data_IF_791079540544
#
_entry.id   IF_791079540544
#
_cell.length_a   1.000
_cell.length_b   1.000
_cell.length_c   1.000
_cell.angle_alpha   90.00
_cell.angle_beta   90.00
_cell.angle_gamma   90.00
#
_symmetry.space_group_name_H-M   'P 1'
#
loop_
_entity.id
_entity.type
_entity.pdbx_description
1 polymer ?
#
# COMPACT_ATOMS: atom_id res chain seq x y z
N UNK A 1 41.67 22.76 -21.89
CA UNK A 1 40.93 24.03 -20.76
C UNK A 1 40.89 23.49 -19.17
N UNK A 2 42.48 23.45 -18.71
CA UNK A 2 41.64 23.01 -17.10
C UNK A 2 41.40 23.80 -16.42
N UNK A 3 40.12 22.95 -15.95
CA UNK A 3 39.29 23.58 -14.69
C UNK A 3 40.38 24.27 -13.82
N UNK A 4 40.71 25.63 -13.86
CA UNK A 4 41.40 26.49 -13.03
C UNK A 4 40.78 26.40 -11.93
N UNK A 5 40.81 25.52 -10.75
CA UNK A 5 39.68 25.75 -9.46
C UNK A 5 40.85 27.02 -8.74
N UNK A 6 39.16 28.17 -8.40
CA UNK A 6 39.64 29.56 -7.86
C UNK A 6 39.06 29.34 -6.84
N UNK A 7 39.72 29.51 -5.84
CA UNK A 7 39.67 29.00 -4.33
C UNK A 7 39.36 30.33 -3.88
N UNK A 8 38.21 31.48 -3.23
CA UNK A 8 37.66 32.48 -2.33
C UNK A 8 37.45 32.14 -1.55
N UNK A 9 38.20 32.60 -0.38
CA UNK A 9 37.67 32.36 0.79
C UNK A 9 36.70 33.41 1.56
N UNK A 10 35.42 33.28 1.75
CA UNK A 10 34.89 34.42 1.86
C UNK A 10 35.24 35.05 3.45
N UNK A 11 35.03 36.59 3.70
CA UNK A 11 35.19 37.44 4.65
C UNK A 11 34.19 36.19 5.86
N UNK A 12 34.87 36.34 7.25
CA UNK A 12 33.83 35.07 8.34
C UNK A 12 32.68 35.23 8.69
N UNK A 13 32.05 36.35 7.82
CA UNK A 13 30.71 36.44 8.43
C UNK A 13 29.73 37.20 7.19
N UNK A 14 30.31 36.65 5.88
CA UNK A 14 29.75 36.95 5.03
C UNK A 14 28.45 35.91 4.28
N UNK A 15 27.50 36.18 4.39
CA UNK A 15 26.30 35.47 4.11
C UNK A 15 25.84 35.24 2.69
N UNK A 16 26.28 36.30 1.65
CA UNK A 16 26.12 37.00 0.62
C UNK A 16 27.65 37.46 0.00
N UNK A 17 28.15 37.34 -0.94
CA UNK A 17 29.04 37.83 -2.00
C UNK A 17 29.05 37.63 -3.12
N UNK A 18 29.92 38.59 -3.96
CA UNK A 18 30.24 38.12 -5.46
C UNK A 18 31.54 37.78 -5.37
N UNK A 19 31.47 36.48 -6.83
CA UNK A 19 32.70 35.77 -6.94
C UNK A 19 33.42 36.51 -8.59
N UNK A 20 34.32 37.02 -8.46
CA UNK A 20 34.25 37.74 -9.58
C UNK A 20 35.74 36.88 -9.61
N UNK A 21 35.79 36.51 -11.12
CA UNK A 21 37.15 35.45 -11.83
C UNK A 21 37.69 36.74 -13.12
N UNK A 22 38.56 37.13 -12.81
CA UNK A 22 39.16 37.71 -13.93
C UNK A 22 40.44 36.73 -14.95
N UNK A 23 40.24 36.76 -15.79
CA UNK A 23 41.24 36.05 -17.05
C UNK A 23 41.59 37.32 -18.16
N UNK A 24 43.04 37.00 -18.78
CA UNK A 24 43.35 37.41 -19.55
C UNK A 24 42.56 37.87 -20.38
N UNK A 25 41.67 37.05 -21.06
CA UNK A 25 40.22 37.46 -21.88
C UNK A 25 39.29 38.39 -21.16
N UNK A 26 39.65 38.38 -20.35
CA UNK A 26 38.05 38.70 -19.61
C UNK A 26 37.67 38.62 -17.71
N UNK A 27 36.62 39.81 -17.67
CA UNK A 27 35.75 39.37 -16.24
C UNK A 27 34.53 38.84 -15.91
N UNK A 28 34.34 37.25 -15.60
CA UNK A 28 33.08 37.09 -15.31
C UNK A 28 32.88 37.34 -13.77
N UNK A 29 31.28 37.45 -13.30
CA UNK A 29 31.01 37.57 -11.77
C UNK A 29 29.37 36.75 -11.89
N UNK A 30 29.65 35.92 -10.45
CA UNK A 30 28.60 34.95 -10.24
C UNK A 30 28.36 35.59 -8.88
N UNK A 31 26.60 35.32 -8.15
CA UNK A 31 26.41 35.79 -7.56
C UNK A 31 26.42 34.52 -6.61
N UNK A 32 27.04 34.54 -5.59
CA UNK A 32 27.16 33.01 -4.48
C UNK A 32 26.67 33.64 -2.84
N UNK A 33 25.32 32.87 -3.17
CA UNK A 33 24.98 32.65 -1.89
C UNK A 33 24.92 31.74 -1.07
N UNK A 34 25.60 31.90 0.27
CA UNK A 34 26.17 31.11 1.40
C UNK A 34 25.09 31.26 2.18
N UNK A 35 24.31 30.47 2.56
CA UNK A 35 22.69 30.08 3.67
C UNK A 35 23.65 28.94 4.97
N UNK A 36 24.08 29.79 6.21
CA UNK A 36 24.23 29.14 7.21
C UNK A 36 23.43 28.31 7.53
N UNK A 37 23.35 26.95 7.74
CA UNK A 37 22.55 26.25 7.77
C UNK A 37 22.01 26.19 9.63
N UNK A 38 22.72 26.95 10.12
CA UNK A 38 22.05 27.70 11.86
C UNK A 38 22.28 28.99 12.02
N UNK A 39 21.31 29.25 12.46
CA UNK A 39 22.00 30.43 13.51
C UNK A 39 21.95 30.84 14.72
N UNK A 40 22.63 28.96 15.52
CA UNK A 40 22.84 29.18 16.91
C UNK A 40 24.37 29.04 17.07
N UNK A 41 25.18 29.08 15.99
CA UNK A 41 26.38 28.96 16.26
C UNK A 41 27.31 29.59 14.79
N UNK A 42 28.47 30.48 15.64
CA UNK A 42 28.76 31.63 14.76
C UNK A 42 30.02 31.00 13.76
N UNK A 43 30.22 29.79 13.31
CA UNK A 43 31.02 29.57 12.67
C UNK A 43 30.45 28.59 11.43
N UNK A 44 30.65 29.08 9.91
CA UNK A 44 30.51 28.14 8.87
C UNK A 44 30.84 26.41 9.17
N UNK A 45 30.18 26.02 9.02
CA UNK A 45 30.56 24.40 8.89
C UNK A 45 30.65 23.71 10.34
N UNK A 46 29.83 24.57 11.31
CA UNK A 46 29.79 24.47 12.82
C UNK A 46 28.27 23.33 13.23
N UNK A 47 28.23 21.93 12.92
CA UNK A 47 27.09 21.30 13.28
C UNK A 47 26.79 20.48 14.20
N UNK A 48 25.48 19.74 14.83
CA UNK A 48 25.28 19.28 16.01
C UNK A 48 26.32 18.40 16.21
N UNK A 49 26.85 18.33 18.01
CA UNK A 49 27.49 17.55 18.78
C UNK A 49 27.01 16.63 19.36
N UNK A 50 25.47 16.78 18.90
CA UNK A 50 24.52 16.23 20.13
C UNK A 50 23.94 14.94 19.38
N UNK A 51 24.15 13.70 19.20
CA UNK A 51 23.92 12.88 19.08
C UNK A 51 22.21 12.29 18.86
N UNK A 52 21.50 12.93 19.52
CA UNK A 52 20.03 13.14 20.03
C UNK A 52 19.33 14.32 19.74
N UNK A 53 20.09 14.72 19.36
CA UNK A 53 19.40 16.43 18.17
C UNK A 53 20.49 16.95 16.90
N UNK A 54 20.91 15.84 16.20
CA UNK A 54 21.48 16.06 14.83
C UNK A 54 20.81 17.21 14.26
N UNK A 55 21.65 18.25 13.13
CA UNK A 55 21.58 18.84 12.21
C UNK A 55 20.41 18.98 11.12
N UNK A 56 19.52 19.38 11.01
CA UNK A 56 18.06 18.77 10.04
C UNK A 56 19.24 18.84 8.69
N UNK A 57 19.25 18.37 7.49
CA UNK A 57 19.55 18.80 6.32
C UNK A 57 18.23 18.63 5.08
N UNK A 58 17.56 19.55 4.73
CA UNK A 58 16.75 19.27 3.66
C UNK A 58 17.09 18.84 2.48
N UNK A 59 17.31 17.55 1.60
CA UNK A 59 17.30 16.82 0.38
C UNK A 59 16.58 17.75 -0.52
N UNK A 60 17.28 18.15 -1.53
CA UNK A 60 16.77 18.23 -2.62
C UNK A 60 17.40 17.77 -4.40
N UNK A 61 17.42 17.90 -5.14
CA UNK A 61 17.35 16.75 -6.41
C UNK A 61 19.08 16.63 -6.32
N UNK A 62 20.05 17.86 -6.09
CA UNK A 62 21.33 18.02 -5.53
C UNK A 62 21.59 19.19 -4.32
N UNK A 63 21.90 18.37 -2.82
CA UNK A 63 22.63 19.16 -1.73
C UNK A 63 23.72 19.04 -1.95
N UNK A 64 24.72 20.07 -1.66
CA UNK A 64 25.84 20.07 -1.14
C UNK A 64 25.80 20.50 0.36
N UNK A 65 26.73 19.80 0.96
CA UNK A 65 26.79 19.95 1.93
C UNK A 65 28.54 20.68 2.60
N UNK A 66 27.96 22.17 3.15
CA UNK A 66 29.74 22.05 3.64
C UNK A 66 30.19 21.75 4.69
N UNK A 67 30.96 21.47 4.86
CA UNK A 67 31.43 20.89 6.69
C UNK A 67 32.74 20.90 6.65
N UNK A 68 32.97 21.85 7.93
CA UNK A 68 34.64 22.01 8.20
C UNK A 68 34.72 21.56 9.91
N UNK A 69 35.29 20.51 9.52
CA UNK A 69 35.86 19.82 11.02
C UNK A 69 37.22 20.33 11.42
N UNK A 70 36.98 20.56 12.55
CA UNK A 70 37.97 21.35 13.34
C UNK A 70 38.28 20.11 14.72
N UNK A 71 40.04 19.88 15.06
CA UNK A 71 40.25 18.92 15.77
C UNK A 71 39.23 18.00 16.96
N UNK A 72 38.69 16.83 16.90
CA UNK A 72 37.95 16.86 17.92
C UNK A 72 36.60 16.60 17.73
N UNK A 73 35.90 17.59 17.10
CA UNK A 73 34.46 17.62 16.96
C UNK A 73 33.88 17.04 15.85
N UNK A 74 32.94 16.05 16.46
CA UNK A 74 31.88 15.71 16.17
C UNK A 74 30.66 16.14 15.26
N UNK A 75 30.21 16.05 14.23
CA UNK A 75 29.76 16.90 13.88
C UNK A 75 28.04 15.91 13.15
N UNK A 76 27.15 15.60 13.73
CA UNK A 76 26.27 15.18 13.28
C UNK A 76 24.98 15.59 12.46
N UNK A 77 24.47 14.89 11.57
CA UNK A 77 23.52 15.35 10.81
C UNK A 77 22.10 14.73 10.27
N UNK A 78 21.33 14.73 10.46
CA UNK A 78 19.91 14.07 10.10
C UNK A 78 19.56 14.89 8.39
N UNK A 79 18.68 13.53 7.52
CA UNK A 79 17.75 13.98 6.29
C UNK A 79 17.05 13.07 6.32
N UNK A 80 16.11 13.58 5.48
CA UNK A 80 15.39 12.03 5.01
C UNK A 80 15.12 12.11 3.49
N UNK A 81 15.27 10.75 2.94
CA UNK A 81 15.08 10.43 1.65
C UNK A 81 13.53 10.18 1.21
N UNK A 82 13.13 11.13 0.46
CA UNK A 82 11.81 11.21 -0.07
C UNK A 82 11.12 9.78 -0.03
N UNK A 83 10.12 9.33 -0.26
CA UNK A 83 9.44 8.33 -0.69
C UNK A 83 9.05 8.60 -2.48
N UNK A 84 9.46 6.75 -3.02
CA UNK A 84 9.91 6.99 -4.40
C UNK A 84 11.42 7.33 -4.60
N UNK A 85 11.99 8.10 -3.70
CA UNK A 85 13.17 8.31 -4.14
C UNK A 85 14.63 7.64 -3.62
N UNK A 86 15.78 6.88 -3.65
CA UNK A 86 16.76 6.80 -2.94
C UNK A 86 17.83 7.82 -3.25
N UNK A 87 18.84 7.64 -1.97
CA UNK A 87 20.21 8.63 -2.31
C UNK A 87 20.85 7.41 -2.78
N UNK A 88 21.18 7.86 -4.37
CA UNK A 88 21.64 7.30 -5.37
C UNK A 88 23.53 7.20 -4.96
N UNK A 89 24.33 8.50 -4.50
CA UNK A 89 25.40 8.79 -3.87
C UNK A 89 25.53 9.90 -3.17
N UNK A 90 26.49 9.93 -2.44
CA UNK A 90 27.13 10.57 -0.86
C UNK A 90 28.57 10.92 -1.96
N UNK A 91 28.52 12.11 -2.56
CA UNK A 91 30.27 12.23 -3.59
C UNK A 91 31.08 13.26 -2.73
N UNK A 92 32.28 12.81 -2.62
CA UNK A 92 33.12 14.14 -2.25
C UNK A 92 33.30 14.94 -2.98
N UNK A 93 33.11 16.16 -3.37
CA UNK A 93 33.16 17.15 -4.52
C UNK A 93 34.54 18.15 -3.98
N UNK A 94 34.92 18.22 -2.82
CA UNK A 94 36.02 19.06 -2.36
C UNK A 94 36.16 18.49 -0.98
N UNK A 95 38.02 18.64 -1.07
CA UNK A 95 38.57 18.50 0.12
C UNK A 95 39.68 19.75 0.15
N UNK A 96 40.09 20.05 1.11
CA UNK A 96 41.13 21.36 1.40
C UNK A 96 42.11 20.37 1.48
N UNK A 97 43.51 20.91 1.48
CA UNK A 97 44.21 20.69 1.39
C UNK A 97 45.21 21.07 3.04
N UNK A 98 45.51 19.64 3.69
CA UNK A 98 46.05 20.54 4.95
C UNK A 98 46.98 19.22 5.38
N UNK A 99 47.74 18.94 6.26
CA UNK A 99 48.94 18.13 6.39
C UNK A 99 48.30 16.58 6.90
N UNK A 100 47.07 17.12 7.68
CA UNK A 100 46.10 15.48 7.81
C UNK A 100 44.81 15.75 6.63
N UNK A 101 45.29 14.55 5.59
CA UNK A 101 44.25 14.58 4.62
C UNK A 101 43.35 13.25 4.66
N UNK A 102 42.65 12.75 6.23
CA UNK A 102 42.10 11.91 6.22
C UNK A 102 41.04 12.63 7.44
N UNK A 103 39.80 12.32 6.51
CA UNK A 103 38.50 13.07 7.63
C UNK A 103 37.67 11.51 8.14
N UNK A 104 36.71 11.57 8.87
CA UNK A 104 36.04 10.31 9.13
C UNK A 104 34.26 10.39 8.79
N UNK A 105 33.84 9.18 8.07
CA UNK A 105 32.05 9.70 7.64
C UNK A 105 31.63 8.09 7.94
N UNK A 106 30.20 8.81 8.65
CA UNK A 106 29.50 7.06 9.13
C UNK A 106 28.07 7.40 8.95
N UNK A 107 26.97 6.13 8.78
CA UNK A 107 26.11 6.84 8.52
C UNK A 107 25.21 5.35 9.86
N UNK A 108 24.08 5.87 9.95
CA UNK A 108 23.06 5.35 10.89
C UNK A 108 21.51 5.62 10.17
N UNK A 109 20.61 4.29 10.84
CA UNK A 109 19.38 4.67 10.25
C UNK A 109 18.75 5.42 11.17
N UNK A 110 17.57 6.38 10.68
CA UNK A 110 16.67 6.90 11.81
C UNK A 110 17.37 8.62 11.77
N UNK A 111 16.26 9.71 12.66
CA UNK A 111 16.91 10.63 12.70
C UNK A 111 18.32 11.15 13.92
N UNK A 112 18.34 10.19 14.90
CA UNK A 112 19.32 10.23 15.59
C UNK A 112 20.42 9.41 15.65
N UNK A 113 21.77 10.14 15.97
CA UNK A 113 22.88 8.78 16.12
C UNK A 113 22.81 7.73 17.01
N UNK A 114 22.50 6.77 16.81
CA UNK A 114 22.28 5.58 17.96
C UNK A 114 23.25 4.63 17.79
N UNK A 115 23.86 4.12 16.99
CA UNK A 115 24.70 2.88 16.63
C UNK A 115 26.31 3.23 17.53
N UNK A 116 26.62 4.78 18.22
CA UNK A 116 27.97 4.83 18.87
C UNK A 116 28.97 4.84 18.56
N UNK A 117 29.84 4.18 18.91
CA UNK A 117 31.29 4.12 18.05
C UNK A 117 31.28 2.93 17.82
N UNK A 118 30.50 1.68 17.89
CA UNK A 118 30.48 0.54 17.51
C UNK A 118 30.14 0.19 15.93
N UNK A 119 31.57 0.06 15.53
CA UNK A 119 31.20 -0.14 13.52
C UNK A 119 30.25 -1.01 13.33
N UNK A 120 30.18 -1.91 13.67
CA UNK A 120 29.00 -3.16 13.29
C UNK A 120 27.57 -2.53 13.52
N UNK A 121 27.29 -1.37 14.33
CA UNK A 121 25.92 -0.89 14.41
C UNK A 121 25.56 0.24 13.34
N UNK A 122 26.88 0.60 12.42
CA UNK A 122 26.72 1.67 11.61
C UNK A 122 26.13 1.04 10.45
N UNK A 123 25.51 1.69 9.62
CA UNK A 123 25.09 1.03 7.95
C UNK A 123 26.27 1.28 6.96
N UNK A 124 27.35 1.88 7.59
CA UNK A 124 28.25 2.04 6.69
C UNK A 124 29.26 3.34 7.53
N UNK A 125 30.65 2.70 7.04
CA UNK A 125 31.20 4.18 7.80
C UNK A 125 33.14 3.98 6.87
N UNK A 126 33.50 5.44 6.67
CA UNK A 126 35.02 5.12 6.31
C UNK A 126 36.03 6.94 6.48
N UNK A 127 36.69 6.24 6.29
CA UNK A 127 37.98 7.30 5.86
C UNK A 127 38.02 7.82 4.69
N UNK A 128 38.42 9.44 4.70
CA UNK A 128 38.26 9.61 3.44
C UNK A 128 39.02 11.15 3.30
N UNK A 129 39.57 11.30 1.74
CA UNK A 129 40.29 12.38 2.30
C UNK A 129 40.77 12.80 0.48
N UNK A 130 41.54 13.36 0.12
CA UNK A 130 41.99 13.77 -1.49
C UNK A 130 41.96 12.85 -2.45
N UNK A 131 42.29 11.38 -2.14
CA UNK A 131 42.63 10.31 -3.30
C UNK A 131 40.87 9.85 -3.44
N UNK A 132 39.50 10.37 -2.75
CA UNK A 132 38.37 9.78 -3.07
C UNK A 132 37.49 11.25 -3.62
N UNK A 133 38.48 12.32 -3.90
CA UNK A 133 37.70 13.27 -4.77
C UNK A 133 37.06 12.91 -5.99
N UNK A 134 35.57 13.30 -5.97
CA UNK A 134 34.16 12.70 -6.78
C UNK A 134 34.29 11.25 -7.24
N UNK A 135 34.94 10.40 -6.06
CA UNK A 135 33.99 9.14 -5.35
C UNK A 135 32.64 9.17 -4.49
N UNK A 136 32.18 8.20 -4.78
CA UNK A 136 30.98 7.51 -4.35
C UNK A 136 31.18 7.08 -2.55
N UNK A 137 31.40 7.96 -1.65
CA UNK A 137 31.36 7.33 -0.09
C UNK A 137 30.74 6.46 0.06
N UNK A 138 29.45 6.07 -0.69
CA UNK A 138 28.35 5.33 -0.21
C UNK A 138 28.79 3.95 -0.55
N UNK A 139 29.52 3.94 -1.46
CA UNK A 139 30.10 2.52 -1.88
C UNK A 139 31.22 2.44 -1.42
N UNK A 140 32.02 3.45 -0.98
CA UNK A 140 33.54 2.86 0.04
C UNK A 140 33.24 2.77 1.65
N UNK A 141 32.23 3.16 2.04
CA UNK A 141 31.48 2.95 3.60
C UNK A 141 30.97 1.50 3.14
N UNK A 142 30.73 0.67 1.80
CA UNK A 142 30.55 -0.34 2.11
C UNK A 142 28.79 -0.85 2.31
N UNK A 143 27.92 0.86 2.05
CA UNK A 143 26.14 0.29 2.26
C UNK A 143 26.05 -0.32 1.33
N UNK A 144 25.15 -1.56 1.96
CA UNK A 144 24.85 -2.34 1.25
C UNK A 144 23.60 -1.77 -0.46
N UNK A 145 24.32 -2.35 -1.66
CA UNK A 145 23.95 -1.80 -2.60
C UNK A 145 24.21 -0.58 -3.36
N UNK A 146 25.11 -0.01 -2.29
CA UNK A 146 25.81 1.47 -2.83
C UNK A 146 24.79 2.59 -2.98
N UNK A 147 23.87 2.66 -2.58
CA UNK A 147 22.28 3.35 -2.16
C UNK A 147 21.86 3.26 -0.80
N UNK A 148 20.81 4.30 -0.41
CA UNK A 148 20.36 4.27 0.59
C UNK A 148 18.41 4.54 0.54
N UNK A 149 17.63 3.71 0.36
CA UNK A 149 16.31 3.72 0.00
C UNK A 149 15.30 5.00 1.02
N UNK A 150 14.44 5.06 0.70
CA UNK A 150 13.01 6.01 1.38
C UNK A 150 13.85 5.87 3.00
N UNK A 151 13.59 6.68 3.31
CA UNK A 151 13.53 6.55 5.09
C UNK A 151 14.40 8.18 5.88
N UNK A 152 14.28 7.98 6.52
CA UNK A 152 15.72 8.88 7.32
C UNK A 152 16.61 8.47 7.86
N UNK A 153 17.73 9.15 7.77
CA UNK A 153 19.05 8.72 8.24
C UNK A 153 19.86 10.14 8.65
N UNK A 154 21.05 9.27 9.69
CA UNK A 154 21.75 10.26 10.51
C UNK A 154 23.32 10.11 9.59
N UNK A 155 24.08 11.33 9.50
CA UNK A 155 25.56 11.38 8.93
C UNK A 155 26.30 11.54 10.34
N UNK A 156 27.59 10.93 10.86
CA UNK A 156 28.39 11.69 11.22
C UNK A 156 29.83 12.07 10.63
N UNK A 157 30.14 12.99 10.95
CA UNK A 157 31.10 13.07 9.53
C UNK A 157 32.60 14.13 10.92
N UNK A 158 33.65 13.85 10.97
CA UNK A 158 34.95 14.82 12.09
C UNK A 158 36.21 14.40 11.32
N UNK A 159 36.86 15.45 11.72
CA UNK A 159 38.07 15.16 11.79
C UNK A 159 39.16 14.84 12.91
N UNK A 160 39.92 14.41 13.53
CA UNK A 160 40.73 14.03 14.63
C UNK A 160 42.12 15.02 14.56
N UNK A 161 42.83 15.56 13.19
CA UNK A 161 44.00 15.71 12.89
C UNK A 161 43.57 17.47 12.48
N UNK A 162 44.44 17.64 11.62
CA UNK A 162 44.72 19.14 11.28
C UNK A 162 43.00 19.54 10.56
N UNK A 163 42.36 20.95 11.10
CA UNK A 163 41.25 21.10 10.32
C UNK A 163 41.16 21.32 9.01
N UNK A 164 40.01 20.58 8.30
CA UNK A 164 39.68 20.62 6.60
C UNK A 164 38.01 21.36 6.10
N UNK A 165 38.15 21.68 5.36
CA UNK A 165 37.11 21.99 4.61
C UNK A 165 36.60 20.90 3.43
N UNK A 166 35.75 20.26 3.78
CA UNK A 166 34.60 19.77 2.45
C UNK A 166 33.85 19.71 1.94
N UNK A 167 33.36 19.31 0.91
CA UNK A 167 32.27 19.35 0.20
C UNK A 167 31.48 17.97 0.24
N UNK A 168 30.52 17.48 0.66
CA UNK A 168 29.72 16.62 0.30
C UNK A 168 28.47 16.60 -0.64
N UNK A 169 28.24 16.02 -2.11
CA UNK A 169 27.16 16.08 -2.78
C UNK A 169 26.32 15.12 -2.83
N UNK A 170 24.75 15.21 -2.00
CA UNK A 170 23.67 14.31 -1.74
C UNK A 170 23.32 13.88 -2.88
N UNK A 171 23.11 12.71 -3.62
CA UNK A 171 22.77 12.91 -5.24
C UNK A 171 21.39 12.35 -5.05
N UNK A 172 19.87 12.75 -4.67
CA UNK A 172 18.70 11.66 -5.25
C UNK A 172 18.43 11.62 -6.37
N UNK A 173 17.82 10.19 -6.81
CA UNK A 173 17.27 9.48 -7.71
C UNK A 173 16.04 8.95 -7.62
N UNK A 174 15.22 9.27 -8.56
CA UNK A 174 14.06 8.14 -8.30
C UNK A 174 14.22 6.56 -8.20
N UNK A 175 13.50 5.99 -6.98
CA UNK A 175 13.68 4.61 -7.07
C UNK A 175 13.36 3.71 -7.79
N UNK A 176 14.12 2.87 -8.73
CA UNK A 176 13.99 1.65 -9.63
C UNK A 176 12.50 1.58 -9.40
N UNK A 177 11.27 1.32 -10.48
CA UNK A 177 9.65 0.83 -10.26
C UNK A 177 10.01 -0.41 -10.41
N UNK A 178 9.00 -0.60 -9.43
CA UNK A 178 8.51 -2.19 -9.75
C UNK A 178 7.07 -1.77 -10.88
N UNK A 179 7.13 -3.19 -11.39
CA UNK A 179 6.01 -3.68 -12.36
C UNK A 179 4.77 -4.16 -12.05
N UNK A 180 3.83 -4.02 -11.82
CA UNK A 180 2.65 -5.36 -11.54
C UNK A 180 1.39 -5.40 -12.66
N UNK A 181 1.42 -6.72 -13.57
CA UNK A 181 0.64 -6.60 -14.15
C UNK A 181 -0.73 -7.52 -13.94
N UNK A 182 -1.56 -8.17 -14.02
CA UNK A 182 -3.12 -8.69 -13.37
C UNK A 182 -3.52 -9.65 -14.53
N UNK A 183 -3.42 -10.52 -15.02
CA UNK A 183 -3.88 -11.59 -16.23
C UNK A 183 -4.84 -12.42 -15.26
N UNK A 184 -6.06 -12.74 -15.54
CA UNK A 184 -7.27 -11.62 -16.43
C UNK A 184 -7.34 -10.70 -14.68
N UNK A 185 -7.51 -9.47 -15.39
CA UNK A 185 -7.88 -8.32 -14.37
C UNK A 185 -9.36 -8.34 -13.80
N UNK A 186 -9.95 -9.29 -14.22
CA UNK A 186 -11.41 -9.43 -13.19
C UNK A 186 -11.28 -10.72 -13.52
N UNK A 187 -12.73 -11.57 -12.87
CA UNK A 187 -12.82 -13.04 -12.58
C UNK A 187 -14.11 -12.75 -11.68
N UNK A 188 -15.21 -14.01 -11.86
CA UNK A 188 -16.23 -14.27 -11.30
C UNK A 188 -15.62 -14.49 -9.58
N UNK A 189 -16.85 -14.07 -8.59
CA UNK A 189 -16.36 -14.57 -7.33
C UNK A 189 -16.31 -15.78 -6.94
N UNK A 190 -16.55 -16.51 -7.21
CA UNK A 190 -16.90 -17.96 -7.53
C UNK A 190 -15.23 -18.80 -8.26
N UNK A 191 -14.84 -18.30 -9.18
CA UNK A 191 -13.67 -18.28 -9.41
C UNK A 191 -12.54 -18.93 -8.59
N UNK A 192 -12.31 -18.65 -7.22
CA UNK A 192 -11.78 -19.09 -6.07
C UNK A 192 -10.59 -18.99 -6.19
N UNK A 193 -9.61 -19.94 -5.81
CA UNK A 193 -8.30 -19.35 -5.93
C UNK A 193 -7.50 -19.75 -7.11
N UNK A 194 -6.45 -18.99 -7.99
CA UNK A 194 -5.51 -18.73 -9.42
C UNK A 194 -7.25 -17.58 -9.81
N UNK A 195 -7.85 -17.28 -9.40
CA UNK A 195 -8.89 -16.65 -10.47
C UNK A 195 -8.43 -15.42 -11.35
N UNK A 196 -6.97 -14.94 -10.67
CA UNK A 196 -5.96 -14.33 -11.53
C UNK A 196 -4.50 -14.74 -11.57
N UNK A 197 -3.65 -14.45 -12.37
CA UNK A 197 -2.29 -14.29 -12.02
C UNK A 197 -1.48 -12.87 -12.22
N UNK A 198 -1.49 -12.67 -10.85
CA UNK A 198 -0.31 -11.68 -10.64
C UNK A 198 1.22 -11.83 -11.07
N UNK A 199 2.01 -10.65 -12.04
CA UNK A 199 3.49 -10.68 -12.52
C UNK A 199 3.40 -9.43 -12.09
N UNK A 200 4.82 -9.66 -11.35
CA UNK A 200 5.90 -8.59 -10.52
C UNK A 200 7.06 -8.58 -11.12
N UNK A 201 7.44 -7.38 -11.37
CA UNK A 201 9.05 -7.21 -12.03
C UNK A 201 9.69 -6.21 -11.67
N UNK A 202 10.78 -6.10 -12.22
CA UNK A 202 12.39 -5.17 -11.56
C UNK A 202 12.91 -4.94 -12.61
N UNK A 203 13.55 -3.99 -13.26
CA UNK A 203 14.06 -3.46 -14.55
C UNK A 203 15.33 -4.15 -14.70
N UNK A 204 15.81 -4.77 -13.63
CA UNK A 204 17.32 -5.01 -13.93
C UNK A 204 17.26 -6.75 -13.24
N UNK A 205 18.04 -7.80 -13.44
CA UNK A 205 18.28 -8.85 -12.41
C UNK A 205 19.14 -8.50 -11.49
N UNK A 206 19.02 -9.04 -10.47
CA UNK A 206 19.58 -8.58 -8.63
C UNK A 206 20.70 -10.32 -9.05
N UNK A 207 21.61 -9.93 -8.24
CA UNK A 207 22.78 -10.87 -7.87
C UNK A 207 22.31 -11.71 -6.20
N UNK A 208 21.10 -11.22 -5.96
CA UNK A 208 20.28 -12.52 -4.60
C UNK A 208 18.89 -11.84 -4.99
N UNK A 209 18.24 -12.97 -4.11
CA UNK A 209 16.71 -13.05 -3.98
C UNK A 209 16.27 -11.27 -3.37
N UNK A 210 14.83 -10.91 -3.95
CA UNK A 210 13.96 -9.97 -3.94
C UNK A 210 12.67 -10.34 -3.13
N UNK A 211 12.40 -10.04 -2.29
CA UNK A 211 11.18 -10.58 -1.38
C UNK A 211 10.42 -9.17 -1.98
N UNK A 212 9.35 -9.37 -2.37
CA UNK A 212 8.16 -8.54 -2.61
C UNK A 212 7.38 -8.69 -2.07
N UNK A 213 6.66 -7.81 -1.10
CA UNK A 213 5.59 -7.90 -0.16
C UNK A 213 4.30 -7.53 -1.21
N UNK A 214 3.33 -8.01 -0.80
CA UNK A 214 1.90 -7.71 -1.55
C UNK A 214 0.35 -7.31 -0.64
N UNK A 215 -0.07 -6.53 -1.32
CA UNK A 215 -1.82 -6.03 -0.13
C UNK A 215 -2.81 -6.27 -1.19
N UNK A 216 -3.58 -6.17 -0.44
CA UNK A 216 -5.31 -6.46 -1.33
C UNK A 216 -5.83 -5.47 -0.60
N UNK A 217 -6.32 -4.45 -1.17
CA UNK A 217 -7.44 -3.25 -0.29
C UNK A 217 -8.78 -4.23 0.22
N UNK A 218 -8.91 -4.39 -0.54
CA UNK A 218 -10.29 -5.48 -0.22
C UNK A 218 -10.44 -6.66 -0.20
N UNK A 219 -10.06 -7.20 0.78
CA UNK A 219 -9.32 -8.85 1.43
C UNK A 219 -10.54 -9.89 1.22
N UNK A 220 -12.14 -8.85 1.67
CA UNK A 220 -13.30 -9.50 1.57
C UNK A 220 -13.61 -10.25 0.00
N UNK A 221 -12.88 -9.32 -1.04
CA UNK A 221 -13.26 -9.57 -2.62
C UNK A 221 -12.72 -10.22 -3.03
N UNK A 222 -10.87 -10.02 -3.09
CA UNK A 222 -9.54 -10.87 -3.74
C UNK A 222 -8.68 -10.93 -2.17
N UNK A 223 -7.68 -11.97 -2.15
CA UNK A 223 -6.72 -11.93 -1.44
C UNK A 223 -5.56 -12.44 -2.03
N UNK A 224 -4.12 -11.93 -1.83
CA UNK A 224 -3.27 -12.38 -2.44
C UNK A 224 -2.51 -12.87 -1.54
N UNK A 225 -1.52 -13.98 -1.59
CA UNK A 225 -0.10 -14.13 -0.76
C UNK A 225 0.29 -13.10 0.11
N UNK A 226 0.84 -12.76 1.34
CA UNK A 226 2.06 -11.72 1.51
C UNK A 226 2.96 -11.12 1.28
N UNK A 227 3.69 -12.22 0.16
CA UNK A 227 4.82 -11.95 -0.26
C UNK A 227 5.27 -12.97 -1.24
N UNK A 228 5.80 -12.40 -2.69
CA UNK A 228 6.42 -12.97 -4.08
C UNK A 228 8.21 -13.01 -3.82
N UNK A 229 8.75 -13.57 -4.21
CA UNK A 229 10.12 -13.34 -4.49
C UNK A 229 10.41 -13.75 -5.84
N UNK A 230 11.41 -12.75 -5.99
CA UNK A 230 12.04 -12.84 -7.51
C UNK A 230 13.73 -13.28 -7.05
N UNK A 231 13.63 -14.51 -7.39
CA UNK A 231 15.20 -15.31 -7.21
C UNK A 231 15.99 -14.25 -8.00
N UNK A 232 17.40 -14.49 -7.67
CA UNK A 232 18.17 -13.90 -8.46
C UNK A 232 18.56 -14.37 -9.76
N UNK A 233 19.00 -13.42 -10.61
CA UNK A 233 19.26 -13.92 -12.11
C UNK A 233 17.99 -13.44 -12.60
N UNK A 234 17.12 -13.20 -12.00
CA UNK A 234 15.68 -13.39 -12.60
C UNK A 234 15.16 -11.53 -12.45
N UNK A 235 14.05 -11.08 -13.38
CA UNK A 235 13.63 -10.08 -13.14
C UNK A 235 12.14 -9.85 -13.00
N UNK A 236 11.33 -11.38 -12.99
CA UNK A 236 10.09 -11.32 -12.58
C UNK A 236 9.87 -12.49 -11.78
N UNK A 237 8.74 -12.55 -10.86
CA UNK A 237 7.85 -13.96 -10.46
C UNK A 237 6.33 -13.54 -10.47
N UNK A 238 5.55 -14.43 -10.35
CA UNK A 238 4.15 -14.86 -10.27
C UNK A 238 3.36 -14.60 -8.70
N UNK A 239 2.52 -14.74 -8.57
CA UNK A 239 1.67 -15.14 -7.36
C UNK A 239 0.32 -15.39 -8.45
N UNK A 240 -0.41 -16.08 -7.12
CA UNK A 240 -1.63 -16.77 -7.41
C UNK A 240 -2.83 -14.90 -6.61
N UNK A 241 -3.71 -14.79 -7.55
CA UNK A 241 -4.71 -13.74 -6.85
C UNK A 241 -6.12 -14.92 -6.52
N UNK A 242 -6.47 -14.51 -5.82
CA UNK A 242 -8.26 -15.70 -5.32
C UNK A 242 -9.09 -14.64 -5.15
N UNK A 243 -10.21 -14.79 -6.02
CA UNK A 243 -11.80 -14.30 -5.94
C UNK A 243 -12.60 -15.34 -4.71
N UNK A 244 -13.17 -14.19 -3.80
CA UNK A 244 -13.41 -14.99 -2.53
C UNK A 244 -15.21 -14.72 -2.45
N UNK A 245 -15.60 -15.59 -2.49
CA UNK A 245 -17.40 -15.74 -2.87
C UNK A 245 -18.03 -15.53 -2.22
N UNK A 246 -19.07 -14.46 -1.87
CA UNK A 246 -20.12 -14.33 -0.58
C UNK A 246 -21.74 -14.67 -1.32
N UNK A 247 -22.78 -14.99 -0.30
CA UNK A 247 -23.73 -15.84 -0.78
C UNK A 247 -25.14 -14.28 -1.08
N UNK A 248 -24.43 -13.25 -1.36
CA UNK A 248 -25.28 -11.99 -1.44
C UNK A 248 -25.24 -11.54 -2.71
N UNK A 249 -26.53 -11.32 -3.20
CA UNK A 249 -26.25 -10.39 -4.44
C UNK A 249 -25.44 -8.50 -4.00
N UNK A 250 -24.84 -8.28 -4.69
CA UNK A 250 -24.05 -6.60 -4.87
C UNK A 250 -23.62 -6.63 -5.90
N UNK A 251 -22.81 -5.29 -6.53
CA UNK A 251 -22.63 -4.45 -7.46
C UNK A 251 -20.90 -5.33 -7.22
N UNK A 252 -20.39 -5.01 -8.63
CA UNK A 252 -18.71 -5.60 -8.54
C UNK A 252 -17.82 -4.96 -7.73
N UNK A 253 -16.92 -5.77 -6.96
CA UNK A 253 -16.37 -4.93 -6.17
C UNK A 253 -14.59 -5.41 -6.68
N UNK A 254 -14.08 -3.92 -6.27
CA UNK A 254 -12.77 -3.62 -6.85
C UNK A 254 -11.54 -3.91 -5.44
N UNK A 255 -10.37 -3.88 -5.55
CA UNK A 255 -9.43 -4.18 -4.59
C UNK A 255 -8.37 -3.72 -5.85
N UNK A 256 -7.71 -2.90 -5.03
CA UNK A 256 -6.01 -2.45 -5.15
C UNK A 256 -5.03 -3.63 -4.97
N UNK A 257 -4.67 -4.59 -5.83
CA UNK A 257 -3.18 -4.75 -5.66
C UNK A 257 -2.28 -3.80 -5.11
N UNK A 258 -1.49 -4.23 -4.21
CA UNK A 258 0.14 -3.16 -4.15
C UNK A 258 1.02 -4.12 -4.35
N UNK A 259 2.31 -3.89 -4.77
CA UNK A 259 4.01 -4.41 -4.96
C UNK A 259 4.50 -3.40 -4.39
N UNK A 260 5.64 -3.86 -3.20
CA UNK A 260 6.20 -3.03 -2.79
C UNK A 260 7.54 -3.92 -2.01
N UNK A 261 8.94 -3.10 -2.66
CA UNK A 261 10.28 -3.47 -1.85
C UNK A 261 11.08 -2.38 -1.44
N UNK A 262 11.55 -3.05 -0.64
CA UNK A 262 13.03 -1.90 -0.13
C UNK A 262 14.09 -1.53 -1.47
N UNK A 263 13.80 0.19 -1.47
CA UNK A 263 14.53 0.26 -2.46
C UNK A 263 13.84 0.59 -4.15
N UNK A 264 12.97 0.20 -3.89
CA UNK A 264 11.92 0.34 -5.54
C UNK A 264 10.72 1.04 -4.99
N UNK A 265 10.30 1.68 -6.23
CA UNK A 265 9.04 2.41 -6.59
C UNK A 265 7.88 1.15 -6.13
N UNK A 266 6.79 1.78 -5.49
CA UNK A 266 5.80 0.40 -5.23
C UNK A 266 4.79 0.78 -6.74
N UNK A 267 4.39 -0.73 -6.85
CA UNK A 267 3.76 -0.85 -8.69
C UNK A 267 1.79 -0.91 -7.75
N UNK A 268 0.52 -0.77 -8.42
CA UNK A 268 -0.16 -1.39 -8.30
C UNK A 268 -0.92 -1.45 -9.14
N UNK A 269 -2.21 -2.48 -9.32
CA UNK A 269 -3.26 -3.02 -10.56
C UNK A 269 -4.44 -3.24 -9.31
N UNK A 270 -5.21 -2.59 -10.53
CA UNK A 270 -6.95 -3.25 -9.75
C UNK A 270 -7.31 -4.60 -10.51
N UNK A 271 -7.82 -5.50 -9.32
CA UNK A 271 -8.81 -6.49 -9.51
C UNK A 271 -9.99 -6.21 -9.47
N UNK A 272 -10.68 -6.45 -10.56
CA UNK A 272 -12.44 -6.94 -10.20
C UNK A 272 -13.18 -7.92 -10.19
N UNK A 273 -13.73 -8.20 -9.07
CA UNK A 273 -14.92 -9.50 -8.53
C UNK A 273 -15.95 -9.37 -8.80
N UNK A 274 -17.01 -10.23 -9.90
CA UNK A 274 -18.18 -9.73 -10.50
C UNK A 274 -18.85 -11.18 -9.37
N UNK A 275 -19.89 -10.32 -8.84
CA UNK A 275 -21.27 -10.88 -8.32
C UNK A 275 -21.81 -11.98 -9.73
N UNK A 276 -21.96 -13.00 -9.14
CA UNK A 276 -22.70 -13.78 -9.82
C UNK A 276 -23.90 -14.30 -9.28
N UNK A 277 -24.19 -13.89 -8.06
CA UNK A 277 -25.30 -14.40 -7.50
C UNK A 277 -26.35 -13.64 -7.95
N UNK A 278 -27.61 -14.62 -8.16
CA UNK A 278 -28.67 -14.01 -8.59
C UNK A 278 -30.02 -13.58 -7.08
N UNK A 279 -30.69 -12.66 -7.32
CA UNK A 279 -31.69 -12.38 -6.43
C UNK A 279 -32.30 -13.38 -6.40
N UNK A 280 -33.19 -14.26 -5.37
CA UNK A 280 -34.00 -15.08 -5.52
C UNK A 280 -35.18 -14.62 -5.84
N UNK A 281 -36.30 -15.02 -7.24
CA UNK A 281 -36.74 -14.75 -8.00
C UNK A 281 -38.27 -14.24 -6.71
N UNK A 282 -38.71 -12.91 -7.13
CA UNK A 282 -39.62 -12.62 -6.57
C UNK A 282 -40.84 -13.77 -6.38
N UNK A 283 -41.37 -14.46 -5.24
CA UNK A 283 -42.60 -14.66 -4.74
C UNK A 283 -43.38 -14.83 -5.92
N UNK A 284 -44.17 -13.53 -6.34
CA UNK A 284 -45.08 -13.13 -7.11
C UNK A 284 -44.85 -13.82 -8.52
N UNK A 285 -43.68 -14.15 -8.88
CA UNK A 285 -43.49 -14.80 -10.09
C UNK A 285 -43.39 -16.87 -9.71
N UNK A 286 -43.74 -16.82 -8.90
CA UNK A 286 -43.98 -18.68 -8.26
C UNK A 286 -45.50 -18.99 -7.78
N UNK A 287 -46.32 -17.98 -7.99
CA UNK A 287 -47.38 -18.11 -7.67
C UNK A 287 -48.46 -17.04 -6.18
N UNK A 288 -49.64 -17.30 -6.48
CA UNK A 288 -50.38 -16.15 -5.72
C UNK A 288 -51.57 -17.44 -5.23
N UNK A 289 -51.86 -16.78 -4.02
CA UNK A 289 -53.26 -16.95 -3.41
C UNK A 289 -54.32 -16.90 -4.33
N UNK A 290 -55.34 -18.24 -4.85
CA UNK A 290 -55.89 -17.40 -6.04
C UNK A 290 -57.54 -17.63 -5.02
N UNK A 291 -57.77 -18.63 -4.44
CA UNK A 291 -59.05 -18.11 -3.49
C UNK A 291 -58.73 -18.81 -1.86
N UNK A 292 -59.58 -17.81 -1.41
CA UNK A 292 -60.01 -18.14 0.12
C UNK A 292 -61.12 -18.34 0.93
N UNK A 293 -61.43 -19.64 1.38
CA UNK A 293 -62.35 -19.91 1.82
C UNK A 293 -62.55 -20.30 3.30
N UNK A 294 -63.04 -18.82 3.90
CA UNK A 294 -63.01 -18.65 5.17
C UNK A 294 -63.87 -18.55 6.18
N UNK A 295 -64.91 -17.72 5.84
CA UNK A 295 -66.21 -17.75 6.49
C UNK A 295 -67.80 -18.01 6.16
N UNK A 296 -67.93 -18.82 7.09
CA UNK A 296 -69.55 -19.52 6.27
C UNK A 296 -70.07 -18.95 7.52
N UNK A 297 -71.10 -18.31 7.36
CA UNK A 297 -72.74 -18.03 8.31
C UNK A 297 -73.12 -19.31 8.26
N UNK A 298 -72.97 -19.65 9.65
CA UNK A 298 -73.10 -21.05 10.64
C UNK A 298 -71.69 -22.13 11.30
N UNK A 299 -71.87 -23.35 11.28
CA UNK A 299 -70.84 -24.23 11.44
C UNK A 299 -70.04 -23.85 10.11
N UNK A 300 -68.61 -23.56 10.42
CA UNK A 300 -67.57 -23.52 9.59
C UNK A 300 -67.29 -24.79 8.60
N UNK A 301 -67.85 -24.27 7.53
CA UNK A 301 -68.70 -25.87 6.51
C UNK A 301 -67.43 -25.56 5.23
N UNK A 302 -66.49 -26.21 4.74
CA UNK A 302 -65.61 -26.18 3.41
C UNK A 302 -64.92 -24.88 3.53
N UNK A 303 -63.95 -24.88 4.79
CA UNK A 303 -63.15 -23.90 4.83
C UNK A 303 -61.42 -24.56 3.49
N UNK A 304 -60.91 -23.60 2.92
CA UNK A 304 -60.10 -23.85 2.20
C UNK A 304 -59.47 -22.69 1.83
N UNK A 305 -57.94 -23.32 1.38
CA UNK A 305 -57.19 -21.68 0.60
C UNK A 305 -56.34 -22.64 -1.15
N UNK A 306 -56.57 -21.68 -1.92
CA UNK A 306 -56.38 -22.37 -3.00
C UNK A 306 -55.01 -21.55 -3.71
N UNK A 307 -53.72 -22.04 -4.30
CA UNK A 307 -52.78 -21.33 -4.51
C UNK A 307 -52.71 -21.35 -6.15
N UNK A 308 -52.36 -20.79 -6.70
CA UNK A 308 -51.59 -20.86 -7.93
C UNK A 308 -50.26 -20.64 -8.08
N UNK A 309 -49.63 -21.78 -8.90
CA UNK A 309 -47.78 -22.11 -9.09
C UNK A 309 -47.28 -21.57 -10.39
N UNK A 310 -46.41 -20.60 -11.02
CA UNK A 310 -46.16 -20.42 -11.93
C UNK A 310 -45.52 -21.88 -12.52
N UNK A 311 -45.70 -21.97 -13.76
CA UNK A 311 -44.97 -22.52 -14.85
C UNK A 311 -43.29 -22.84 -14.40
N UNK A 312 -42.61 -24.48 -13.69
CA UNK A 312 -41.18 -24.72 -13.35
C UNK A 312 -41.24 -24.48 -12.15
N UNK A 313 -41.95 -24.11 -11.20
CA UNK A 313 -42.02 -23.93 -9.86
C UNK A 313 -42.27 -25.37 -9.22
N UNK A 314 -40.60 -25.75 -8.48
CA UNK A 314 -40.34 -26.66 -7.98
C UNK A 314 -41.41 -26.73 -6.68
N UNK A 315 -42.03 -27.90 -6.50
CA UNK A 315 -43.26 -28.73 -5.47
C UNK A 315 -42.73 -28.95 -4.10
N UNK A 316 -41.07 -29.20 -3.59
CA UNK A 316 -40.96 -29.79 -2.65
C UNK A 316 -40.58 -28.62 -1.84
N UNK A 317 -40.39 -27.57 -1.77
CA UNK A 317 -40.51 -26.12 -0.98
C UNK A 317 -41.46 -25.07 -1.28
N UNK A 318 -42.78 -25.70 -1.05
CA UNK A 318 -43.82 -24.64 -1.12
C UNK A 318 -44.94 -25.11 0.21
N UNK A 319 -44.56 -24.14 1.14
CA UNK A 319 -46.04 -24.60 2.00
C UNK A 319 -46.62 -23.15 2.14
N UNK A 320 -48.00 -23.53 2.73
CA UNK A 320 -48.75 -22.52 3.39
C UNK A 320 -49.10 -22.27 4.61
N UNK A 321 -48.30 -21.25 5.60
CA UNK A 321 -48.47 -20.82 6.77
C UNK A 321 -49.65 -19.86 7.05
N UNK A 322 -50.25 -20.37 7.93
CA UNK A 322 -51.24 -19.22 8.30
C UNK A 322 -50.86 -17.99 10.07
N UNK A 323 -51.52 -17.07 9.34
CA UNK A 323 -50.78 -16.22 10.50
C UNK A 323 -52.27 -15.51 11.04
N UNK A 324 -52.06 -14.89 12.28
CA UNK A 324 -53.15 -14.34 13.19
C UNK A 324 -53.11 -12.96 12.92
N UNK A 325 -54.03 -12.18 13.13
CA UNK A 325 -54.40 -10.27 13.15
C UNK A 325 -54.07 -9.70 14.12
N UNK A 326 -53.70 -10.46 15.57
CA UNK A 326 -53.36 -9.84 16.46
C UNK A 326 -52.08 -10.06 16.89
N UNK A 327 -51.22 -9.70 16.07
CA UNK A 327 -49.08 -9.31 16.29
C UNK A 327 -48.82 -10.31 15.08
N UNK A 328 -49.25 -10.78 14.17
CA UNK A 328 -48.74 -11.70 13.35
C UNK A 328 -48.08 -12.63 13.90
N UNK A 329 -48.32 -13.72 14.70
CA UNK A 329 -48.01 -14.67 15.43
C UNK A 329 -48.85 -16.05 14.30
N UNK A 330 -47.74 -17.29 14.10
CA UNK A 330 -48.37 -18.40 13.65
C UNK A 330 -49.97 -18.44 13.89
N UNK A 331 -50.77 -19.12 13.40
CA UNK A 331 -52.08 -19.53 13.39
C UNK A 331 -52.44 -20.90 13.73
N UNK A 332 -52.65 -21.50 14.04
CA UNK A 332 -53.02 -23.08 14.40
C UNK A 332 -54.63 -23.32 14.34
N UNK A 333 -54.50 -24.15 13.51
CA UNK A 333 -56.28 -24.45 13.39
C UNK A 333 -56.72 -26.11 13.35
N UNK A 334 -57.89 -26.26 13.48
CA UNK A 334 -58.21 -27.89 12.72
C UNK A 334 -57.70 -28.87 13.76
N UNK A 335 -58.17 -30.33 13.45
CA UNK A 335 -58.05 -31.25 14.69
C UNK A 335 -57.28 -32.47 13.33
N UNK A 336 -56.32 -32.58 13.85
CA UNK A 336 -55.78 -32.53 14.76
C UNK A 336 -54.75 -30.95 14.09
N UNK A 337 -54.28 -30.10 15.09
CA UNK A 337 -53.88 -28.62 15.17
C UNK A 337 -52.55 -28.53 14.65
N UNK A 338 -52.78 -27.44 12.97
CA UNK A 338 -51.78 -27.17 12.27
C UNK A 338 -52.17 -26.02 11.80
N UNK A 339 -50.63 -25.63 11.28
CA UNK A 339 -50.48 -24.17 11.22
C UNK A 339 -49.74 -23.76 10.10
N UNK A 340 -49.29 -25.19 9.20
CA UNK A 340 -48.19 -25.08 8.42
C UNK A 340 -48.73 -26.70 7.12
N UNK A 341 -48.80 -25.91 6.08
CA UNK A 341 -49.18 -26.93 5.40
C UNK A 341 -48.85 -27.41 3.83
N UNK A 342 -47.40 -28.27 3.92
CA UNK A 342 -46.65 -28.75 2.79
C UNK A 342 -47.31 -28.93 1.58
N UNK A 343 -47.07 -28.63 0.23
CA UNK A 343 -47.84 -28.52 -0.34
C UNK A 343 -48.14 -30.09 -1.31
N UNK A 344 -47.77 -30.94 -0.27
CA UNK A 344 -47.46 -32.30 -0.25
C UNK A 344 -49.13 -32.65 0.47
N UNK A 345 -49.80 -32.17 0.86
CA UNK A 345 -51.31 -31.87 1.42
C UNK A 345 -52.02 -31.31 0.79
N UNK A 346 -52.12 -31.12 -0.73
CA UNK A 346 -53.20 -29.93 -1.49
C UNK A 346 -53.45 -31.11 -1.71
N UNK A 347 -54.79 -31.01 -2.85
CA UNK A 347 -54.93 -31.66 -3.82
C UNK A 347 -54.71 -30.87 -4.91
N UNK A 348 -54.05 -31.38 -6.12
CA UNK A 348 -54.02 -30.79 -7.09
C UNK A 348 -55.02 -30.64 -8.38
N UNK A 349 -55.57 -29.13 -9.10
CA UNK A 349 -56.45 -28.96 -9.43
C UNK A 349 -56.11 -29.18 -11.53
N UNK A 350 -56.87 -28.02 -11.75
CA UNK A 350 -56.32 -27.91 -12.91
C UNK A 350 -55.19 -26.94 -13.25
N UNK A 351 -54.77 -27.51 -14.77
CA UNK A 351 -53.75 -26.98 -14.95
C UNK A 351 -53.87 -26.14 -16.36
N UNK A 352 -53.99 -24.89 -16.58
CA UNK A 352 -54.29 -23.52 -17.00
C UNK A 352 -53.10 -22.75 -17.60
N UNK A 353 -52.63 -22.88 -18.49
CA UNK A 353 -51.90 -22.15 -19.69
C UNK A 353 -50.76 -22.65 -18.59
N UNK A 354 -50.07 -23.47 -18.45
CA UNK A 354 -48.87 -23.93 -17.45
C UNK A 354 -48.83 -23.81 -16.13
N UNK A 355 -49.74 -22.73 -15.61
CA UNK A 355 -49.99 -22.94 -14.16
C UNK A 355 -50.70 -23.87 -13.96
N UNK A 356 -50.48 -24.32 -12.25
CA UNK A 356 -50.83 -25.22 -11.47
C UNK A 356 -51.51 -24.82 -9.95
N UNK A 357 -53.15 -25.03 -9.97
CA UNK A 357 -53.51 -24.62 -8.97
C UNK A 357 -53.54 -26.14 -8.23
N UNK A 358 -53.54 -25.99 -6.48
CA UNK A 358 -53.66 -26.54 -5.61
C UNK A 358 -54.41 -26.32 -4.74
N UNK A 359 -55.34 -27.00 -3.94
CA UNK A 359 -56.05 -26.50 -2.72
C UNK A 359 -56.22 -27.68 -1.58
N UNK A 360 -56.47 -26.79 -0.80
CA UNK A 360 -55.95 -27.26 0.96
C UNK A 360 -57.08 -27.03 1.65
N UNK A 361 -58.26 -28.14 1.88
CA UNK A 361 -58.85 -28.09 3.22
C UNK A 361 -58.22 -27.63 4.74
N UNK A 362 -59.00 -26.54 5.19
CA UNK A 362 -58.44 -26.19 6.64
C UNK A 362 -59.55 -25.91 7.40
N UNK A 363 -60.01 -26.66 8.00
CA UNK A 363 -61.36 -26.78 8.83
C UNK A 363 -60.75 -25.56 9.94
N UNK A 364 -61.35 -24.76 10.68
CA UNK A 364 -61.21 -23.79 11.71
C UNK A 364 -60.50 -22.40 11.45
N UNK A 365 -60.33 -22.03 9.97
CA UNK A 365 -60.06 -21.04 9.54
C UNK A 365 -61.22 -19.53 10.45
N UNK A 366 -60.62 -19.31 10.92
CA UNK A 366 -61.08 -17.98 12.18
C UNK A 366 -62.31 -18.99 12.83
N UNK A 367 -62.20 -19.22 14.01
CA UNK A 367 -62.96 -19.55 15.65
C UNK A 367 -63.40 -18.89 16.48
N UNK A 368 -63.83 -17.23 16.07
CA UNK A 368 -64.43 -16.07 16.98
C UNK A 368 -65.05 -15.14 16.01
N UNK A 369 -65.34 -14.33 16.91
CA UNK A 369 -66.57 -13.42 16.46
C UNK A 369 -65.27 -12.09 15.62
N UNK A 370 -65.93 -11.27 14.36
CA UNK A 370 -65.03 -10.92 13.26
C UNK A 370 -64.37 -9.23 14.33
#
# INVERSE_FOLDING_TARGET
VSDTQITATPPTAATTGTVTVTTANGTGSGNLTITPLDSSETVLGDYSNNTNAPTALALGTTTKLVAGAVAGEADYLTFTVPAGYRLNGLNLKYFSFSTDQVAFVALDSGITWTAGQTTTDMLGYSHFGTPDLNTDLLTKMNVAGSYLPSGDYTLWVQQLGAANTYVLEFELAAAPPLTLTLNPTSAAENAGAGASTGTVGIPTALTSDLAVALASTNTAAATVPASVTITAGQTNATFAIAAVANPTVYASQSSLITASATGYANASATFTVTNVDVPPAPLAAKGWINEFHYDNSGTDTGEFVEIVLAPGTATNNVSLVLYNGTGGGVYTTGSPAQSTFPLSQFTAGANTNGFSIYSVSIPGIQNGSP
#
